data_IF_634745409324
#
_entry.id   IF_634745409324
#
_cell.length_a   1.000
_cell.length_b   1.000
_cell.length_c   1.000
_cell.angle_alpha   90.00
_cell.angle_beta   90.00
_cell.angle_gamma   90.00
#
_symmetry.space_group_name_H-M   'P 1'
#
loop_
_entity.id
_entity.type
_entity.pdbx_description
1 polymer ?
#
# COMPACT_ATOMS: atom_id res chain seq x y z
N UNK A 1 5.73 -5.31 9.82
CA UNK A 1 5.49 -4.94 8.34
C UNK A 1 4.10 -5.34 8.20
N UNK A 2 3.70 -4.56 6.99
CA UNK A 2 2.57 -4.66 6.35
C UNK A 2 1.68 -5.76 5.86
N UNK A 3 2.46 -6.49 5.54
CA UNK A 3 1.84 -8.29 5.69
C UNK A 3 3.24 -8.89 5.71
N UNK A 4 3.44 -10.19 5.62
CA UNK A 4 4.29 -11.31 5.61
C UNK A 4 5.22 -11.45 4.89
N UNK A 5 6.13 -11.48 4.76
CA UNK A 5 7.45 -11.55 3.19
C UNK A 5 6.94 -12.49 2.61
N UNK A 6 6.18 -13.92 2.54
CA UNK A 6 5.69 -14.91 1.75
C UNK A 6 4.50 -14.38 0.30
N UNK A 7 3.51 -13.27 1.55
CA UNK A 7 2.95 -12.65 0.50
C UNK A 7 3.54 -11.24 -0.15
N UNK A 8 4.64 -10.44 0.50
CA UNK A 8 5.07 -10.25 -0.80
C UNK A 8 6.05 -10.81 -1.76
N UNK A 9 6.63 -11.62 -1.54
CA UNK A 9 7.32 -12.39 -2.62
C UNK A 9 6.17 -13.17 -3.84
N UNK A 10 5.29 -13.47 -3.25
CA UNK A 10 4.09 -13.48 -3.76
C UNK A 10 3.41 -13.05 -4.80
N UNK A 11 3.12 -11.47 -3.97
CA UNK A 11 2.63 -10.48 -5.09
C UNK A 11 3.40 -10.04 -6.19
N UNK A 12 5.11 -9.93 -5.97
CA UNK A 12 5.88 -9.49 -6.44
C UNK A 12 6.04 -10.59 -7.90
N UNK A 13 5.84 -11.71 -7.71
CA UNK A 13 6.09 -12.32 -8.56
C UNK A 13 4.70 -12.75 -9.51
N UNK A 14 3.61 -12.67 -9.31
CA UNK A 14 2.37 -12.52 -9.93
C UNK A 14 2.20 -11.17 -10.59
N UNK A 15 2.24 -10.40 -9.87
CA UNK A 15 1.65 -9.15 -10.31
C UNK A 15 3.52 -8.78 -11.70
N UNK A 16 4.72 -9.18 -11.46
CA UNK A 16 5.31 -8.40 -12.43
C UNK A 16 6.65 -8.97 -12.69
N UNK A 17 6.68 -10.59 -12.74
CA UNK A 17 7.64 -11.75 -12.59
C UNK A 17 9.04 -11.31 -11.65
N UNK A 18 9.15 -10.42 -10.95
CA UNK A 18 9.92 -9.82 -10.07
C UNK A 18 10.58 -10.96 -9.06
N UNK A 19 11.91 -10.90 -8.11
CA UNK A 19 12.20 -12.04 -7.30
C UNK A 19 12.85 -11.01 -6.75
N UNK A 20 12.64 -11.00 -5.09
CA UNK A 20 12.53 -9.63 -4.27
C UNK A 20 13.59 -10.37 -3.22
N UNK A 21 14.44 -9.47 -2.53
CA UNK A 21 15.47 -10.15 -1.45
C UNK A 21 14.55 -9.50 -0.49
N UNK A 22 14.44 -10.44 0.85
CA UNK A 22 14.02 -10.09 2.30
C UNK A 22 14.53 -8.91 3.12
N UNK A 23 16.01 -8.60 2.70
CA UNK A 23 16.37 -7.01 3.15
C UNK A 23 15.82 -6.23 2.71
N UNK A 24 15.06 -5.93 1.46
CA UNK A 24 14.32 -5.00 0.64
C UNK A 24 12.69 -5.22 1.47
N UNK A 25 12.37 -6.05 1.79
CA UNK A 25 10.90 -6.43 2.11
C UNK A 25 10.42 -5.49 2.97
N UNK A 26 11.29 -5.16 3.95
CA UNK A 26 11.34 -4.76 5.05
C UNK A 26 11.18 -2.86 5.11
N UNK A 27 12.24 -2.57 4.17
CA UNK A 27 12.54 -0.66 3.58
C UNK A 27 10.88 -0.60 3.22
N UNK A 28 10.35 -1.73 1.88
CA UNK A 28 9.29 -1.32 0.88
C UNK A 28 8.23 -1.45 1.79
N UNK A 29 8.26 -2.21 3.12
CA UNK A 29 6.88 -2.38 3.79
C UNK A 29 6.87 -1.29 4.51
N UNK A 30 8.01 -0.42 5.16
CA UNK A 30 7.77 1.10 6.07
C UNK A 30 7.39 1.96 5.23
N UNK A 31 7.86 1.89 3.88
CA UNK A 31 7.70 2.91 2.75
C UNK A 31 6.09 2.97 2.44
N UNK A 32 5.55 1.58 1.86
CA UNK A 32 4.45 1.73 1.84
C UNK A 32 3.09 2.24 3.02
N UNK A 33 3.59 1.48 4.16
CA UNK A 33 3.16 1.41 5.02
C UNK A 33 2.73 3.12 5.40
N UNK A 34 3.99 4.03 5.59
CA UNK A 34 3.69 5.26 5.47
C UNK A 34 2.78 6.01 4.29
N UNK A 35 2.66 5.72 3.17
CA UNK A 35 1.86 5.96 2.01
C UNK A 35 0.38 5.39 2.66
N UNK A 36 0.04 4.65 2.70
CA UNK A 36 -1.35 4.06 3.64
C UNK A 36 -1.42 5.04 4.93
N UNK A 37 -0.81 5.57 5.72
CA UNK A 37 -1.12 6.89 7.24
C UNK A 37 -1.26 8.06 6.18
N UNK A 38 -0.80 8.34 5.49
CA UNK A 38 -0.68 9.51 4.59
C UNK A 38 -2.31 9.61 3.63
N UNK A 39 -2.25 9.19 3.13
CA UNK A 39 -3.80 8.39 2.98
C UNK A 39 -4.46 8.56 4.05
N UNK A 40 -4.52 7.78 5.27
CA UNK A 40 -5.62 8.28 6.05
C UNK A 40 -5.71 9.34 6.54
N UNK A 41 -4.63 10.42 6.92
CA UNK A 41 -4.32 12.05 7.15
C UNK A 41 -5.38 12.64 6.49
N UNK A 42 -5.09 12.38 5.41
CA UNK A 42 -5.99 13.10 3.90
C UNK A 42 -7.55 12.82 4.30
N UNK A 43 -7.95 11.55 4.46
CA UNK A 43 -9.10 11.00 4.85
C UNK A 43 -9.78 11.88 6.01
N UNK A 44 -9.00 12.15 7.28
CA UNK A 44 -9.38 12.53 8.58
C UNK A 44 -9.78 13.36 8.09
N UNK A 45 -8.58 14.46 7.32
CA UNK A 45 -9.12 16.01 6.92
C UNK A 45 -10.68 16.37 5.94
N UNK A 46 -10.52 15.23 5.58
CA UNK A 46 -11.77 15.27 4.18
C UNK A 46 -13.09 15.19 5.21
N UNK A 47 -12.87 14.41 5.99
CA UNK A 47 -14.31 13.55 7.09
C UNK A 47 -14.09 14.98 7.94
N UNK A 48 -13.44 16.04 8.43
CA UNK A 48 -13.63 17.13 9.22
C UNK A 48 -14.03 17.97 8.21
N UNK A 49 -13.69 18.53 6.82
CA UNK A 49 -14.31 19.24 5.73
C UNK A 49 -16.05 18.80 6.13
N UNK A 50 -16.15 17.87 5.59
CA UNK A 50 -17.49 17.56 5.75
C UNK A 50 -18.43 17.48 6.77
N UNK A 51 -17.78 18.06 8.56
CA UNK A 51 -18.56 17.86 9.99
C UNK A 51 -18.35 16.79 10.20
N UNK A 52 -17.86 15.83 9.88
CA UNK A 52 -17.75 14.52 10.52
C UNK A 52 -16.69 14.00 11.29
N UNK A 53 -17.14 13.33 11.90
CA UNK A 53 -16.16 11.92 13.13
C UNK A 53 -15.60 11.05 13.01
N UNK A 54 -15.88 10.76 12.20
CA UNK A 54 -15.48 9.34 12.07
C UNK A 54 -15.07 9.47 9.77
N UNK A 55 -14.00 8.61 9.53
CA UNK A 55 -13.58 8.55 8.54
C UNK A 55 -14.25 7.15 8.05
N UNK A 56 -14.92 7.66 6.39
CA UNK A 56 -15.68 6.63 5.51
C UNK A 56 -14.59 6.59 4.05
N UNK A 57 -15.39 5.49 3.63
CA UNK A 57 -14.43 5.31 2.38
C UNK A 57 -14.03 5.98 1.50
N UNK A 58 -15.71 7.40 1.37
CA UNK A 58 -15.18 8.19 0.25
C UNK A 58 -14.58 9.56 0.59
N UNK A 59 -13.76 9.64 2.09
CA UNK A 59 -12.61 10.59 2.17
C UNK A 59 -11.20 9.68 1.98
N UNK A 60 -11.07 8.60 1.60
CA UNK A 60 -9.33 8.18 1.22
C UNK A 60 -9.10 8.90 -0.15
N UNK A 61 -8.28 9.36 -0.44
CA UNK A 61 -7.75 9.90 -1.22
C UNK A 61 -7.41 9.17 -2.38
N UNK A 62 -8.80 7.97 -2.98
CA UNK A 62 -8.30 6.60 -3.81
C UNK A 62 -8.40 7.04 -5.40
N UNK A 63 -7.25 7.46 -5.84
CA UNK A 63 -7.44 7.62 -7.26
C UNK A 63 -8.25 6.46 -8.33
N UNK A 64 -8.97 6.48 -9.32
CA UNK A 64 -9.45 5.70 -9.96
C UNK A 64 -7.85 4.78 -10.63
N UNK A 65 -7.33 5.13 -10.91
CA UNK A 65 -6.17 3.82 -10.94
C UNK A 65 -5.27 3.39 -10.21
N UNK A 66 -5.51 3.81 -8.99
CA UNK A 66 -5.24 2.88 -7.62
C UNK A 66 -6.39 2.07 -7.08
N UNK A 67 -7.69 2.67 -7.06
CA UNK A 67 -8.86 1.90 -7.19
C UNK A 67 -9.17 0.84 -8.32
N UNK A 68 -8.52 0.28 -9.81
CA UNK A 68 -8.38 -0.30 -10.23
C UNK A 68 -7.17 -1.68 -10.04
N UNK A 69 -5.67 -1.31 -9.93
CA UNK A 69 -5.30 -1.70 -9.26
C UNK A 69 -5.72 -2.36 -7.63
N UNK A 70 -6.15 -1.98 -6.91
CA UNK A 70 -7.21 -2.56 -5.80
C UNK A 70 -8.03 -3.74 -6.13
N UNK A 71 -8.93 -3.57 -7.41
CA UNK A 71 -10.39 -4.63 -7.71
C UNK A 71 -8.90 -5.83 -8.51
N UNK A 72 -7.98 -5.44 -9.16
CA UNK A 72 -6.87 -6.56 -9.17
C UNK A 72 -6.53 -7.39 -8.19
N UNK A 73 -6.28 -6.71 -7.41
CA UNK A 73 -5.02 -7.27 -5.93
C UNK A 73 -6.23 -8.01 -5.76
N UNK A 74 -7.69 -8.27 -5.72
CA UNK A 74 -8.33 -9.19 -5.61
C UNK A 74 -8.58 -10.67 -6.18
N UNK A 75 -8.38 -10.37 -7.55
CA UNK A 75 -8.52 -11.25 -8.41
C UNK A 75 -7.17 -12.24 -8.20
N UNK A 76 -5.77 -11.84 -7.62
CA UNK A 76 -4.82 -12.83 -7.20
C UNK A 76 -4.96 -13.07 -6.13
N UNK A 77 -5.98 -13.88 -5.55
CA UNK A 77 -6.32 -14.79 -4.42
C UNK A 77 -5.02 -14.79 -3.44
N UNK A 78 -4.72 -13.61 -3.24
CA UNK A 78 -3.74 -13.47 -1.93
C UNK A 78 -4.53 -13.08 -0.63
N UNK A 79 -4.57 -14.00 -0.20
CA UNK A 79 -5.57 -13.51 1.24
C UNK A 79 -5.10 -12.57 2.21
N UNK A 80 -5.73 -11.03 2.55
CA UNK A 80 -4.70 -9.98 3.26
C UNK A 80 -5.16 -10.13 3.97
N UNK A 81 -4.05 -9.33 5.54
CA UNK A 81 -4.13 -9.54 7.45
C UNK A 81 -4.43 -8.28 7.39
N UNK A 82 -5.31 -8.20 8.29
CA UNK A 82 -5.12 -7.00 8.81
C UNK A 82 -4.37 -6.63 9.97
N UNK A 83 -4.34 -7.33 10.67
CA UNK A 83 -3.37 -7.24 12.10
C UNK A 83 -2.06 -6.61 11.25
N UNK A 84 -1.01 -7.24 10.75
CA UNK A 84 -0.44 -6.82 10.61
C UNK A 84 -0.12 -5.34 9.74
N UNK A 85 -1.12 -4.82 9.22
CA UNK A 85 -1.47 -3.28 8.41
C UNK A 85 -1.57 -2.71 9.99
N UNK A 86 -2.60 -2.84 10.76
CA UNK A 86 -2.79 -1.95 11.77
C UNK A 86 -1.83 -1.90 12.80
N UNK A 87 -0.80 -2.66 13.68
CA UNK A 87 0.24 -3.14 13.81
C UNK A 87 1.22 -2.35 13.54
N UNK A 88 1.15 -1.96 12.15
CA UNK A 88 1.99 -0.81 11.74
C UNK A 88 2.06 0.64 11.59
N UNK A 89 0.57 0.79 11.73
CA UNK A 89 -0.19 1.98 11.80
C UNK A 89 -0.22 2.01 13.22
N UNK A 90 -0.40 1.61 14.00
CA UNK A 90 0.11 1.69 15.69
C UNK A 90 1.59 2.18 15.86
N UNK A 91 2.39 2.54 15.27
CA UNK A 91 3.77 2.31 15.53
C UNK A 91 3.90 3.95 14.66
N UNK A 92 2.64 4.92 14.37
CA UNK A 92 2.82 6.08 13.99
C UNK A 92 1.94 7.34 14.46
N UNK A 93 2.02 8.40 14.58
CA UNK A 93 1.28 8.91 15.48
C UNK A 93 -0.15 8.92 15.25
N UNK A 94 -1.35 9.11 16.28
CA UNK A 94 -2.79 8.69 16.11
C UNK A 94 -3.10 9.86 15.24
N UNK A 95 -4.34 9.33 14.71
CA UNK A 95 -5.40 10.48 14.24
C UNK A 95 -6.06 10.85 15.24
N UNK A 96 -6.64 12.21 14.96
CA UNK A 96 -8.11 12.67 15.90
C UNK A 96 -9.31 12.11 15.95
N UNK A 97 -9.54 11.15 14.91
CA UNK A 97 -10.67 10.55 14.25
C UNK A 97 -10.62 9.18 13.88
N UNK A 98 -11.73 8.28 14.66
CA UNK A 98 -11.80 6.91 13.73
C UNK A 98 -12.13 6.35 12.49
N UNK A 99 -11.31 5.63 11.96
CA UNK A 99 -11.65 4.63 11.18
C UNK A 99 -12.85 3.91 11.14
N UNK A 100 -13.95 3.95 10.16
CA UNK A 100 -14.99 3.22 9.90
C UNK A 100 -14.51 1.62 10.26
N UNK A 101 -15.55 0.45 10.36
CA UNK A 101 -15.42 -0.77 10.63
C UNK A 101 -15.30 -0.74 8.68
N UNK A 102 -15.96 -0.18 8.11
CA UNK A 102 -15.46 -0.61 6.18
C UNK A 102 -14.44 -0.08 5.76
N UNK A 103 -13.35 1.27 6.15
CA UNK A 103 -12.47 1.75 5.73
C UNK A 103 -11.21 0.69 6.50
N UNK A 104 -11.68 0.20 8.03
CA UNK A 104 -10.78 -0.89 8.42
C UNK A 104 -10.54 -2.27 7.91
N UNK A 105 -11.69 -2.98 7.08
CA UNK A 105 -12.18 -4.00 5.94
C UNK A 105 -11.48 -3.51 5.12
N UNK A 106 -10.99 -2.37 4.18
CA UNK A 106 -10.53 -2.18 3.26
C UNK A 106 -8.49 -1.95 3.34
N UNK A 107 -8.07 -1.41 4.10
CA UNK A 107 -7.26 -1.23 4.42
C UNK A 107 -5.87 -2.58 4.07
N UNK A 108 -6.12 -3.94 4.54
CA UNK A 108 -5.60 -4.87 3.90
C UNK A 108 -5.39 -5.04 2.31
N UNK A 109 -6.51 -4.58 1.57
CA UNK A 109 -6.87 -4.69 0.56
C UNK A 109 -5.56 -3.63 -0.42
N UNK A 110 -6.02 -2.44 0.09
CA UNK A 110 -5.38 -1.17 -0.22
C UNK A 110 -3.82 -1.70 -0.01
N UNK A 111 -3.11 -2.21 1.53
CA UNK A 111 -2.11 -2.59 1.28
C UNK A 111 -0.95 -3.39 0.26
N UNK A 112 -2.13 -4.26 -0.28
CA UNK A 112 -1.94 -5.35 -1.26
C UNK A 112 -1.87 -4.75 -2.73
N UNK A 113 -2.89 -3.72 -2.93
CA UNK A 113 -2.92 -2.90 -3.96
C UNK A 113 -1.50 -2.36 -4.31
N UNK A 114 -0.68 -1.62 -3.41
CA UNK A 114 0.33 -1.04 -3.32
C UNK A 114 0.97 -1.51 -3.79
N UNK A 115 1.14 -3.09 -3.29
CA UNK A 115 2.30 -3.60 -3.48
C UNK A 115 2.08 -4.10 -4.76
N UNK A 116 1.21 -4.72 -5.15
CA UNK A 116 0.67 -4.64 -6.82
C UNK A 116 1.28 -3.44 -7.62
N UNK A 117 0.81 -2.25 -7.40
CA UNK A 117 1.30 -1.13 -8.14
C UNK A 117 3.21 -1.06 -8.13
N UNK A 118 3.66 -1.27 -6.80
CA UNK A 118 5.06 -1.08 -6.39
C UNK A 118 6.11 -1.75 -7.39
N UNK A 119 5.32 -3.14 -7.35
CA UNK A 119 6.28 -4.36 -8.07
C UNK A 119 5.80 -3.75 -9.78
N UNK A 120 4.85 -3.76 -10.16
CA UNK A 120 4.48 -2.96 -11.81
C UNK A 120 5.27 -1.67 -12.59
N UNK A 121 5.67 -0.71 -11.57
CA UNK A 121 6.33 0.50 -11.33
C UNK A 121 7.92 -0.21 -11.86
N UNK A 122 7.98 -0.91 -10.95
CA UNK A 122 9.75 -1.73 -11.04
C UNK A 122 9.62 -2.80 -12.46
N UNK A 123 8.94 -3.01 -12.74
CA UNK A 123 8.62 -3.89 -14.34
C UNK A 123 8.49 -2.65 -15.08
N UNK A 124 7.99 -1.48 -15.29
CA UNK A 124 8.31 -0.60 -16.20
C UNK A 124 9.60 0.54 -16.15
N UNK A 125 9.88 0.40 -15.24
CA UNK A 125 11.31 1.20 -14.93
C UNK A 125 12.72 0.14 -15.65
N UNK A 126 12.73 -0.62 -15.24
CA UNK A 126 13.16 -1.66 -16.19
C UNK A 126 12.10 -3.22 -16.82
N UNK A 127 12.61 -3.11 -17.49
CA UNK A 127 11.32 -4.49 -18.24
C UNK A 127 12.14 -5.72 -18.39
N UNK A 128 13.42 -5.41 -18.07
CA UNK A 128 14.43 -7.07 -18.20
C UNK A 128 14.53 -7.42 -16.83
N UNK A 129 14.41 -6.37 -15.41
CA UNK A 129 14.80 -6.86 -14.35
C UNK A 129 14.10 -8.27 -13.86
N UNK A 130 14.61 -8.86 -13.24
CA UNK A 130 13.99 -10.11 -12.61
C UNK A 130 14.62 -10.04 -10.51
N UNK A 131 15.82 -9.76 -10.69
CA UNK A 131 16.05 -9.45 -9.08
C UNK A 131 15.92 -7.61 -9.18
N UNK A 132 15.12 -7.01 -8.93
CA UNK A 132 15.57 -5.65 -8.24
C UNK A 132 16.55 -5.66 -7.17
N UNK A 133 17.29 -4.28 -7.51
CA UNK A 133 18.23 -3.82 -6.41
C UNK A 133 18.04 -2.34 -5.78
N UNK A 134 18.52 -2.15 -4.94
CA UNK A 134 18.66 -0.77 -4.40
C UNK A 134 18.06 0.18 -5.05
N UNK A 135 18.54 0.21 -6.43
CA UNK A 135 18.47 1.43 -7.35
C UNK A 135 17.32 1.71 -7.64
N UNK A 136 16.42 0.73 -7.75
CA UNK A 136 15.42 -0.01 -8.61
C UNK A 136 14.49 0.82 -7.71
N UNK A 137 14.63 0.28 -6.44
CA UNK A 137 13.41 0.45 -5.14
C UNK A 137 13.78 2.52 -4.56
N UNK A 138 15.07 3.16 -5.10
CA UNK A 138 14.99 4.35 -4.76
C UNK A 138 14.21 5.34 -5.68
N UNK A 139 14.10 4.53 -7.19
CA UNK A 139 13.36 4.88 -8.39
C UNK A 139 11.89 4.95 -8.31
N UNK A 140 11.75 3.54 -7.62
CA UNK A 140 10.42 3.10 -7.44
C UNK A 140 9.84 4.07 -5.93
N UNK A 141 10.21 4.10 -5.36
CA UNK A 141 9.98 5.46 -4.15
C UNK A 141 10.18 6.97 -4.63
N UNK A 142 10.87 7.57 -5.67
CA UNK A 142 10.48 8.43 -6.17
C UNK A 142 9.36 8.63 -7.10
N UNK A 143 8.96 7.69 -7.32
CA UNK A 143 8.02 7.59 -8.33
C UNK A 143 6.53 7.90 -7.71
N UNK A 144 6.36 6.82 -6.67
CA UNK A 144 5.10 7.05 -5.21
C UNK A 144 5.16 8.25 -4.72
N UNK A 145 6.06 8.78 -4.73
CA UNK A 145 6.37 10.31 -3.97
C UNK A 145 5.53 11.21 -4.97
N UNK A 146 5.74 11.03 -6.11
CA UNK A 146 5.17 12.35 -7.41
C UNK A 146 3.31 12.61 -7.06
N UNK A 147 2.75 11.27 -6.50
CA UNK A 147 1.68 10.86 -6.88
C UNK A 147 0.98 10.70 -5.40
N UNK A 148 1.51 9.62 -4.32
CA UNK A 148 1.18 9.08 -2.94
C UNK A 148 1.49 10.22 -2.14
#
# INVERSE_FOLDING_TARGET
MIMRAPQFERLFRIAASLDVDKDDLKRLSDFLGKKIYDLLVVAERNAKYNARDVIYEADLPVTKGLAETMREFEQLDVAPELEPVLDHLAGLPPLDLEVSDEVRARLPKLAGALVVAAARVIRELDPEVKNPRTEHWERLERVFDLLL
#
